data_IF_687962212548
#
_entry.id   IF_687962212548
#
_cell.length_a   1.000
_cell.length_b   1.000
_cell.length_c   1.000
_cell.angle_alpha   90.00
_cell.angle_beta   90.00
_cell.angle_gamma   90.00
#
_symmetry.space_group_name_H-M   'P 1'
#
loop_
_entity.id
_entity.type
_entity.pdbx_description
1 polymer ?
#
# COMPACT_ATOMS: atom_id res chain seq x y z
N UNK A 1 7.04 3.51 -12.54
CA UNK A 1 6.27 2.65 -11.93
C UNK A 1 7.62 0.73 -11.99
N UNK A 2 7.86 0.44 -13.69
CA UNK A 2 8.67 -0.79 -13.17
C UNK A 2 10.11 -0.47 -12.13
N UNK A 3 10.37 0.43 -12.54
CA UNK A 3 11.51 0.43 -11.55
C UNK A 3 11.57 0.51 -9.70
N UNK A 4 10.54 0.74 -9.41
CA UNK A 4 9.67 0.68 -8.24
C UNK A 4 9.58 -0.31 -7.52
N UNK A 5 9.13 -1.69 -8.98
CA UNK A 5 8.62 -2.96 -8.11
C UNK A 5 10.11 -3.34 -7.78
N UNK A 6 11.01 -3.28 -9.01
CA UNK A 6 12.30 -4.09 -9.28
C UNK A 6 13.18 -3.90 -8.37
N UNK A 7 12.69 -2.60 -7.56
CA UNK A 7 13.80 -2.60 -6.86
C UNK A 7 13.22 -2.27 -4.98
N UNK A 8 12.48 -2.90 -4.75
CA UNK A 8 11.82 -3.20 -4.10
C UNK A 8 11.82 -4.86 -3.21
N UNK A 9 12.67 -5.15 -2.33
CA UNK A 9 12.87 -6.10 -1.92
C UNK A 9 12.84 -6.11 -0.63
N UNK A 10 11.44 -7.48 -0.70
CA UNK A 10 10.39 -7.80 0.21
C UNK A 10 11.48 -9.13 1.13
N UNK A 11 10.92 -9.06 2.47
CA UNK A 11 11.36 -9.99 3.65
C UNK A 11 10.65 -11.52 2.62
N UNK A 12 11.58 -12.90 3.46
CA UNK A 12 11.09 -14.23 2.36
C UNK A 12 10.10 -14.87 2.92
N UNK A 13 9.50 -13.70 4.20
CA UNK A 13 7.79 -14.60 4.25
C UNK A 13 6.72 -13.79 3.77
N UNK A 14 7.23 -12.53 2.63
CA UNK A 14 6.14 -12.09 1.91
C UNK A 14 6.37 -13.08 0.59
N UNK A 15 4.79 -12.80 0.19
CA UNK A 15 4.74 -13.16 -1.07
C UNK A 15 5.30 -12.75 -2.39
N UNK A 16 5.86 -13.30 -3.60
CA UNK A 16 6.38 -12.37 -4.68
C UNK A 16 5.97 -11.02 -5.04
N UNK A 17 6.20 -9.98 -5.48
CA UNK A 17 5.46 -8.28 -5.67
C UNK A 17 4.83 -8.64 -6.91
N UNK A 18 4.77 -10.38 -7.25
CA UNK A 18 4.24 -10.33 -9.19
C UNK A 18 2.60 -10.73 -8.52
N UNK A 19 3.02 -11.62 -7.08
CA UNK A 19 1.19 -11.60 -6.59
C UNK A 19 0.21 -10.44 -5.98
N UNK A 20 0.79 -9.49 -6.03
CA UNK A 20 0.07 -8.21 -5.74
C UNK A 20 -0.63 -7.22 -6.58
N UNK A 21 -1.71 -6.80 -6.34
CA UNK A 21 -2.40 -5.97 -6.88
C UNK A 21 -1.57 -4.54 -6.53
N UNK A 22 -1.24 -3.84 -7.57
CA UNK A 22 -0.14 -2.49 -6.96
C UNK A 22 -1.02 -0.69 -7.41
N UNK A 23 -1.07 -0.16 -6.39
CA UNK A 23 -1.81 1.30 -6.49
C UNK A 23 -0.58 1.98 -6.36
N UNK A 24 -0.91 3.17 -7.23
CA UNK A 24 0.17 4.22 -7.26
C UNK A 24 -0.61 5.90 -7.09
N UNK A 25 0.26 6.21 -6.81
CA UNK A 25 -0.46 8.10 -6.46
C UNK A 25 0.68 8.99 -6.38
N UNK A 26 0.63 10.26 -6.46
CA UNK A 26 1.11 11.01 -6.60
C UNK A 26 1.20 11.64 -4.92
N UNK A 27 2.55 11.51 -4.09
CA UNK A 27 2.58 11.99 -2.84
C UNK A 27 2.66 13.39 -2.66
N UNK A 28 2.51 13.98 -1.47
CA UNK A 28 3.23 15.13 -1.19
C UNK A 28 4.18 15.26 -2.00
N UNK A 29 4.61 16.60 -2.46
CA UNK A 29 5.72 17.48 -2.61
C UNK A 29 5.52 16.37 -3.65
N UNK A 30 7.49 15.69 -4.39
CA UNK A 30 7.86 15.06 -5.45
C UNK A 30 7.88 13.50 -5.47
N UNK A 31 6.93 13.42 -4.53
CA UNK A 31 7.04 11.74 -3.68
C UNK A 31 6.08 11.00 -5.12
N UNK A 32 6.37 9.58 -5.09
CA UNK A 32 5.08 8.27 -5.31
C UNK A 32 4.77 7.62 -4.29
N UNK A 33 4.03 7.59 -4.02
CA UNK A 33 3.09 6.93 -3.21
C UNK A 33 2.70 5.38 -3.08
N UNK A 34 2.97 4.09 -3.19
CA UNK A 34 2.43 2.81 -3.73
C UNK A 34 2.22 1.98 -2.36
N UNK A 35 0.79 1.28 -2.46
CA UNK A 35 0.27 -0.02 -1.52
C UNK A 35 0.28 -1.14 -2.88
N UNK A 36 1.37 -2.27 -2.49
CA UNK A 36 1.17 -3.67 -2.90
C UNK A 36 0.10 -4.24 -2.12
N UNK A 37 -1.12 -4.77 -2.49
CA UNK A 37 -1.95 -5.91 -1.57
C UNK A 37 -2.17 -6.88 -2.19
N UNK A 38 -2.54 -7.82 -1.49
CA UNK A 38 -2.83 -9.33 -2.09
C UNK A 38 -4.30 -9.24 -2.83
N UNK A 39 -5.03 -9.89 -4.08
CA UNK A 39 -6.25 -9.83 -4.43
C UNK A 39 -7.36 -10.20 -3.31
N UNK A 40 -6.75 -10.94 -2.59
CA UNK A 40 -7.79 -11.74 -1.67
C UNK A 40 -8.01 -11.04 -0.60
N UNK A 41 -7.06 -10.27 -0.09
CA UNK A 41 -7.05 -9.26 1.06
C UNK A 41 -8.16 -8.09 0.90
N UNK A 42 -7.61 -7.56 -0.28
CA UNK A 42 -8.37 -6.49 -1.15
C UNK A 42 -9.47 -6.69 -1.18
N UNK A 43 -10.19 -7.98 -2.14
CA UNK A 43 -11.66 -8.58 -2.10
C UNK A 43 -12.28 -8.60 -0.78
N UNK A 44 -11.48 -9.32 0.32
CA UNK A 44 -12.00 -9.03 1.56
C UNK A 44 -12.31 -7.90 2.40
N UNK A 45 -11.46 -6.68 2.57
CA UNK A 45 -11.50 -5.25 2.93
C UNK A 45 -12.50 -4.58 2.50
N UNK A 46 -12.85 -4.64 0.81
CA UNK A 46 -13.24 -3.80 0.02
C UNK A 46 -14.63 -3.64 1.03
N UNK A 47 -15.69 -4.57 1.42
CA UNK A 47 -17.00 -4.12 2.02
C UNK A 47 -16.73 -3.65 3.43
N UNK A 48 -15.85 -3.67 3.89
CA UNK A 48 -15.07 -3.58 5.26
C UNK A 48 -15.24 -1.83 5.76
N UNK A 49 -15.12 -1.33 6.86
CA UNK A 49 -14.94 -0.46 7.31
C UNK A 49 -13.56 -0.25 8.55
N UNK A 50 -12.94 0.37 8.19
CA UNK A 50 -11.23 0.63 9.00
C UNK A 50 -11.50 2.01 9.81
N UNK A 51 -10.59 1.76 10.57
CA UNK A 51 -10.34 2.96 11.36
C UNK A 51 -9.21 3.78 10.94
N UNK A 52 -9.56 4.65 10.44
CA UNK A 52 -8.23 5.61 9.95
C UNK A 52 -7.88 6.39 11.01
N UNK A 53 -6.69 6.76 11.18
CA UNK A 53 -6.00 7.91 12.13
C UNK A 53 -6.38 8.92 11.30
N UNK A 54 -6.22 10.46 12.03
CA UNK A 54 -6.36 10.98 11.66
C UNK A 54 -4.99 11.88 11.48
N UNK A 55 -4.63 13.09 10.79
CA UNK A 55 -3.74 13.70 10.54
C UNK A 55 -2.56 14.62 11.50
N UNK A 56 -3.75 14.75 12.22
CA UNK A 56 -3.75 15.30 13.59
C UNK A 56 -3.27 14.31 14.82
N UNK A 57 -3.17 13.20 14.41
CA UNK A 57 -3.30 12.28 15.59
C UNK A 57 -3.81 12.32 16.79
N UNK A 58 -4.67 12.83 16.63
CA UNK A 58 -5.81 13.55 17.86
C UNK A 58 -7.32 12.58 18.22
N UNK A 59 -7.39 11.73 16.99
CA UNK A 59 -8.23 10.54 17.02
C UNK A 59 -8.36 10.22 15.91
N UNK A 60 -9.70 9.05 15.56
CA UNK A 60 -9.97 8.59 14.64
C UNK A 60 -10.98 8.47 13.84
N UNK A 61 -11.04 8.12 12.46
CA UNK A 61 -12.30 8.47 11.48
C UNK A 61 -13.06 6.72 11.07
N UNK A 62 -13.79 6.44 10.95
CA UNK A 62 -14.53 5.37 10.47
C UNK A 62 -14.34 5.44 8.73
N UNK A 63 -14.26 4.86 8.17
CA UNK A 63 -13.84 4.90 6.49
C UNK A 63 -14.21 3.27 5.95
N UNK A 64 -14.56 3.70 4.62
CA UNK A 64 -13.85 2.14 4.18
C UNK A 64 -12.59 1.90 3.53
N UNK A 65 -11.96 0.60 4.00
CA UNK A 65 -11.03 0.04 3.74
C UNK A 65 -10.42 -0.25 2.53
N UNK A 66 -11.06 0.14 1.58
CA UNK A 66 -10.78 0.53 -0.05
C UNK A 66 -11.05 1.88 -0.29
N UNK A 67 -10.81 2.75 -0.58
CA UNK A 67 -11.28 4.04 -1.04
C UNK A 67 -12.06 4.21 -2.11
N UNK A 68 -13.21 4.95 -2.08
CA UNK A 68 -14.06 5.22 -3.64
C UNK A 68 -13.61 5.43 -4.16
N UNK A 69 -13.86 4.97 -6.04
CA UNK A 69 -13.14 4.92 -6.97
C UNK A 69 -11.88 4.43 -7.43
N UNK A 70 -11.04 3.24 -6.27
CA UNK A 70 -10.41 2.44 -6.27
C UNK A 70 -10.46 1.39 -6.67
N UNK A 71 -10.75 0.81 -7.77
CA UNK A 71 -10.93 -0.24 -8.80
C UNK A 71 -9.99 -1.49 -8.01
N UNK A 72 -10.99 -2.58 -7.84
CA UNK A 72 -9.95 -3.80 -7.24
C UNK A 72 -9.72 -4.84 -8.44
N UNK A 73 -8.28 -4.90 -8.37
CA UNK A 73 -7.55 -5.08 -9.69
C UNK A 73 -6.52 -6.49 -9.72
N UNK A 74 -6.59 -7.11 -10.17
CA UNK A 74 -5.74 -8.47 -10.02
C UNK A 74 -4.02 -8.44 -9.80
N UNK A 75 -3.63 -9.39 -9.32
CA UNK A 75 -2.09 -9.81 -9.33
C UNK A 75 -1.57 -9.47 -10.41
N UNK A 76 -0.46 -8.69 -10.05
CA UNK A 76 0.67 -7.91 -11.25
C UNK A 76 0.21 -6.83 -11.67
N UNK A 77 -1.79 -6.15 -12.12
CA UNK A 77 -1.87 -5.05 -12.18
C UNK A 77 -1.14 -4.12 -11.44
N UNK A 78 -1.64 -3.15 -12.19
CA UNK A 78 -1.06 -1.67 -11.92
C UNK A 78 -2.15 -0.74 -12.06
N UNK A 79 -2.73 0.05 -10.51
CA UNK A 79 -3.85 1.77 -11.00
C UNK A 79 -3.18 2.49 -10.41
N UNK A 80 -3.15 3.89 -11.19
CA UNK A 80 -3.19 5.06 -11.01
C UNK A 80 -4.27 5.79 -9.95
N UNK A 81 -4.07 5.97 -9.02
CA UNK A 81 -5.25 6.46 -7.76
C UNK A 81 -4.31 8.08 -8.16
N UNK A 82 -5.80 8.72 -8.32
CA UNK A 82 -5.70 10.45 -8.56
C UNK A 82 -5.65 10.97 -6.99
N UNK A 83 -5.71 10.44 -6.30
CA UNK A 83 -5.42 10.78 -4.78
C UNK A 83 -5.12 9.71 -3.50
N UNK A 84 -3.81 10.48 -3.37
CA UNK A 84 -2.94 9.34 -2.44
C UNK A 84 -3.66 8.65 -1.06
N UNK A 85 -4.69 9.51 -0.28
CA UNK A 85 -5.39 9.60 0.76
C UNK A 85 -6.59 8.59 0.43
N UNK A 86 -6.43 8.10 -0.65
CA UNK A 86 -7.82 6.95 -1.40
C UNK A 86 -6.99 5.76 -1.67
N UNK A 87 -5.68 5.55 -1.94
CA UNK A 87 -5.10 3.81 -1.87
C UNK A 87 -5.16 3.28 -0.30
N UNK A 88 -5.53 1.91 -0.78
CA UNK A 88 -6.03 0.67 0.06
C UNK A 88 -5.17 0.77 1.24
N UNK A 89 -4.89 1.70 2.08
CA UNK A 89 -4.39 1.35 3.46
C UNK A 89 -4.96 0.95 4.19
N UNK A 90 -4.46 -0.71 4.29
CA UNK A 90 -4.87 -1.91 5.24
C UNK A 90 -3.67 -2.23 5.68
N UNK A 91 -3.85 -2.46 7.06
CA UNK A 91 -2.43 -2.57 7.61
C UNK A 91 -3.17 -3.93 8.24
N UNK A 92 -2.30 -5.06 7.24
CA UNK A 92 -2.34 -6.48 7.82
C UNK A 92 -1.15 -7.07 8.01
N UNK A 93 -1.23 -7.91 9.42
CA UNK A 93 0.30 -8.72 9.23
C UNK A 93 0.47 -9.56 8.32
N UNK A 94 1.83 -10.06 8.31
CA UNK A 94 2.42 -10.85 7.61
C UNK A 94 2.63 -10.21 6.03
N UNK A 95 2.76 -9.34 5.86
CA UNK A 95 2.95 -8.31 4.52
C UNK A 95 2.01 -8.45 3.62
N UNK A 96 0.28 -8.73 4.15
CA UNK A 96 -0.65 -8.82 3.54
C UNK A 96 -0.93 -7.20 2.05
N UNK A 97 -0.47 -6.34 2.93
CA UNK A 97 -0.23 -4.88 2.25
C UNK A 97 1.27 -4.24 2.67
N UNK A 98 1.73 -3.65 1.19
CA UNK A 98 3.21 -3.17 1.39
C UNK A 98 3.43 -1.99 1.23
N UNK A 99 3.59 -0.62 1.95
CA UNK A 99 3.58 0.74 1.45
C UNK A 99 4.68 1.49 1.12
N UNK A 100 5.03 2.02 0.23
CA UNK A 100 6.40 2.29 -0.42
C UNK A 100 6.10 3.56 -0.97
N UNK A 101 7.16 4.77 -0.17
CA UNK A 101 7.06 6.43 -0.40
C UNK A 101 8.47 6.25 -1.68
N UNK A 102 8.39 6.79 -2.26
CA UNK A 102 9.65 6.71 -3.65
C UNK A 102 10.10 7.92 -4.11
N UNK A 103 10.96 9.13 -3.86
CA UNK A 103 11.57 10.28 -4.17
C UNK A 103 11.99 10.15 -5.06
N UNK A 104 10.91 10.65 -6.21
CA UNK A 104 11.22 10.90 -7.71
C UNK A 104 12.29 11.71 -8.04
N UNK A 105 12.98 12.86 -7.21
CA UNK A 105 13.84 13.87 -7.41
C UNK A 105 15.07 13.09 -7.10
N UNK A 106 15.51 12.10 -6.11
CA UNK A 106 16.60 11.75 -6.13
C UNK A 106 16.83 10.22 -6.31
N UNK A 107 15.71 9.48 -6.41
CA UNK A 107 15.32 8.24 -7.19
C UNK A 107 15.79 7.02 -6.01
N UNK A 108 15.17 7.57 -5.00
CA UNK A 108 15.25 7.05 -3.81
C UNK A 108 14.31 6.46 -3.14
N UNK A 109 14.32 5.33 -2.04
CA UNK A 109 13.24 5.04 -0.97
C UNK A 109 13.09 5.68 -0.21
N UNK A 110 12.37 6.83 0.38
CA UNK A 110 12.04 6.94 1.71
C UNK A 110 11.53 6.26 2.33
N UNK A 111 10.64 5.00 2.09
CA UNK A 111 9.66 4.10 3.10
C UNK A 111 9.90 3.55 2.07
N UNK A 112 9.56 2.22 3.25
CA UNK A 112 8.85 0.37 2.65
C UNK A 112 8.95 -0.33 3.73
N UNK A 113 7.58 -0.18 3.96
CA UNK A 113 7.03 -0.84 5.13
C UNK A 113 6.01 -2.25 4.77
N UNK A 114 6.50 -2.89 5.77
CA UNK A 114 5.94 -4.66 5.23
C UNK A 114 5.74 -5.12 7.03
N UNK A 115 4.22 -5.17 7.29
CA UNK A 115 4.44 -5.43 8.77
C UNK A 115 4.46 -7.64 8.80
N UNK A 116 5.82 -7.97 8.55
CA UNK A 116 6.26 -9.29 8.62
C UNK A 116 5.64 -9.76 9.64
N UNK A 117 5.87 -10.96 9.87
CA UNK A 117 5.99 -11.79 11.57
C UNK A 117 6.84 -11.09 12.29
N UNK A 118 6.51 -10.83 13.56
CA UNK A 118 7.42 -10.44 14.30
C UNK A 118 8.98 -11.10 14.17
N UNK A 119 9.93 -10.58 14.81
CA UNK A 119 11.28 -10.88 14.51
C UNK A 119 11.03 -11.79 15.71
N UNK A 120 11.54 -13.32 15.73
CA UNK A 120 11.33 -13.82 17.21
C UNK A 120 12.34 -13.25 18.01
N UNK A 121 11.49 -13.17 19.45
CA UNK A 121 12.27 -12.65 20.74
C UNK A 121 12.97 -13.97 21.26
#
# INVERSE_FOLDING_TARGET
MAAIDEAVVLPHDAHPIADYAKYYSQGPGNDIVAVFILPDLLDQKDKQVCERMKDDLAGSSRVRCVGDGVPLINAGERFWVEDWHKLPWIFDPKCGDISVVFDRGNSQFKEVRCIGKDAPT
#
